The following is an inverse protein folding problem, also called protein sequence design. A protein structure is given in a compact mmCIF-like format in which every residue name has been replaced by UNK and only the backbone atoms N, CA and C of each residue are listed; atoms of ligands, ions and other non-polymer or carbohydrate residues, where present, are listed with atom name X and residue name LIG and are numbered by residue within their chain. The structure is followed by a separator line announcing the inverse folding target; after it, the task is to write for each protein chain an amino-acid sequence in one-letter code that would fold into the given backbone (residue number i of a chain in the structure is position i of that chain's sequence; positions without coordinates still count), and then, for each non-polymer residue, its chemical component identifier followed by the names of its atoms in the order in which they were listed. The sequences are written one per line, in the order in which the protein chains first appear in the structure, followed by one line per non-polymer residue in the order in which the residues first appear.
data_IF_021901280655
#
_entry.id   IF_021901280655
#
_cell.length_a   1.000
_cell.length_b   1.000
_cell.length_c   1.000
_cell.angle_alpha   90.00
_cell.angle_beta   90.00
_cell.angle_gamma   90.00
#
_symmetry.space_group_name_H-M   'P 1'
#
loop_
_entity.id
_entity.type
_entity.pdbx_description
1 polymer ?
#
# COMPACT_ATOMS: atom_id res chain seq x y z
N UNK A 1 45.99 6.92 -39.73
CA UNK A 1 45.67 7.34 -38.56
C UNK A 1 43.68 6.79 -38.20
N UNK A 2 43.68 6.03 -37.97
CA UNK A 2 42.34 4.99 -38.14
C UNK A 2 42.03 5.34 -36.86
N UNK A 3 40.53 6.20 -36.48
CA UNK A 3 40.20 6.81 -35.43
C UNK A 3 38.69 5.49 -35.38
N UNK A 4 39.15 4.07 -34.09
CA UNK A 4 38.32 3.39 -33.84
C UNK A 4 37.12 3.77 -33.06
N UNK A 5 35.70 4.20 -33.85
CA UNK A 5 34.93 4.32 -33.25
C UNK A 5 34.57 3.03 -32.53
N UNK A 6 34.68 3.02 -31.02
CA UNK A 6 33.68 1.97 -30.41
C UNK A 6 32.46 2.71 -30.41
N UNK A 7 31.55 1.20 -31.00
CA UNK A 7 29.93 1.46 -30.94
C UNK A 7 29.65 1.22 -29.41
N UNK A 8 29.15 2.29 -28.66
CA UNK A 8 28.73 1.97 -27.29
C UNK A 8 27.40 1.08 -27.60
N UNK A 9 28.21 -0.12 -26.79
CA UNK A 9 26.55 -1.04 -26.80
C UNK A 9 25.80 -0.52 -25.74
N UNK A 10 24.83 -0.11 -26.40
CA UNK A 10 23.45 0.54 -26.08
C UNK A 10 22.79 -0.68 -24.82
N UNK A 11 23.35 -1.06 -23.86
CA UNK A 11 22.06 -1.52 -22.52
C UNK A 11 21.56 -1.22 -22.35
N UNK A 12 20.25 -1.15 -22.88
CA UNK A 12 18.95 -0.85 -22.29
C UNK A 12 18.78 -2.03 -21.61
N UNK A 13 18.81 -1.60 -19.85
CA UNK A 13 18.73 -2.20 -19.02
C UNK A 13 17.16 -2.08 -18.86
N UNK A 14 16.83 -3.44 -18.85
CA UNK A 14 15.17 -3.59 -18.38
C UNK A 14 14.95 -2.73 -18.23
N UNK A 15 13.01 -1.88 -18.57
CA UNK A 15 12.73 -0.60 -17.65
C UNK A 15 11.16 -1.86 -17.16
N UNK A 16 12.19 -1.60 -15.34
CA UNK A 16 11.93 -2.33 -14.69
C UNK A 16 10.16 -2.27 -13.91
N UNK A 17 10.65 -1.21 -14.07
CA UNK A 17 9.34 -0.13 -13.55
C UNK A 17 8.01 -0.72 -14.34
N UNK A 18 8.27 -0.56 -16.36
CA UNK A 18 7.50 -1.22 -16.79
C UNK A 18 6.93 -2.70 -16.82
N UNK A 19 7.93 -3.14 -16.59
CA UNK A 19 8.03 -4.92 -16.03
C UNK A 19 7.07 -4.98 -14.96
N UNK A 20 7.42 -4.61 -13.91
CA UNK A 20 6.48 -4.22 -12.76
C UNK A 20 5.11 -3.57 -12.79
N UNK A 21 4.72 -3.17 -13.76
CA UNK A 21 3.04 -2.56 -14.16
C UNK A 21 2.98 -3.35 -14.71
N UNK A 22 3.34 -3.58 -15.66
CA UNK A 22 2.61 -5.02 -16.63
C UNK A 22 2.31 -6.30 -15.79
N UNK A 23 3.08 -6.41 -15.01
CA UNK A 23 2.95 -7.88 -13.36
C UNK A 23 1.51 -7.37 -13.03
N UNK A 24 1.84 -6.35 -12.63
CA UNK A 24 0.00 -5.53 -11.71
C UNK A 24 -1.27 -5.78 -12.88
N UNK A 25 -0.77 -5.11 -13.65
CA UNK A 25 -1.88 -5.17 -14.42
C UNK A 25 -2.27 -6.42 -15.55
N UNK A 26 -1.59 -7.32 -15.44
CA UNK A 26 -1.72 -8.55 -16.11
C UNK A 26 -1.69 -9.86 -15.01
N UNK A 27 -1.79 -9.07 -13.63
CA UNK A 27 -1.95 -10.91 -13.00
C UNK A 27 -3.64 -11.30 -12.86
N UNK A 28 -2.91 -12.84 -13.31
CA UNK A 28 -4.56 -13.16 -13.50
C UNK A 28 -5.31 -13.45 -12.27
N UNK A 29 -6.89 -12.73 -11.69
CA UNK A 29 -7.64 -12.92 -10.87
C UNK A 29 -8.46 -14.61 -11.17
N UNK A 30 -7.48 -14.86 -11.36
CA UNK A 30 -7.87 -16.49 -11.39
C UNK A 30 -8.13 -17.31 -9.97
N UNK A 31 -8.19 -16.35 -8.93
CA UNK A 31 -7.74 -17.15 -7.45
C UNK A 31 -6.55 -17.43 -6.76
N UNK A 32 -6.22 -17.55 -5.77
CA UNK A 32 -4.78 -17.20 -5.13
C UNK A 32 -5.22 -18.92 -4.59
N UNK A 33 -4.55 -19.32 -4.29
CA UNK A 33 -3.97 -20.60 -3.32
C UNK A 33 -4.87 -20.31 -2.10
N UNK A 34 -5.62 -21.26 -1.45
CA UNK A 34 -6.52 -21.32 0.00
C UNK A 34 -5.25 -20.58 1.21
N UNK A 35 -4.09 -21.01 1.23
CA UNK A 35 -3.36 -19.91 2.06
C UNK A 35 -2.92 -19.12 1.32
N UNK A 36 -3.02 -18.26 0.63
CA UNK A 36 -2.99 -17.17 0.07
C UNK A 36 -4.08 -15.91 1.17
N UNK A 37 -4.79 -16.62 0.64
CA UNK A 37 -6.40 -16.16 0.60
C UNK A 37 -6.88 -16.18 2.18
N UNK A 38 -5.89 -16.61 2.61
CA UNK A 38 -6.24 -17.09 3.96
C UNK A 38 -5.69 -15.62 5.08
N UNK A 39 -4.43 -15.94 4.56
CA UNK A 39 -2.95 -15.06 5.14
C UNK A 39 -3.98 -13.12 4.73
N UNK A 40 -4.05 -13.22 3.37
CA UNK A 40 -4.85 -12.08 3.20
C UNK A 40 -6.10 -11.47 3.97
N UNK A 41 -7.05 -12.39 4.14
CA UNK A 41 -7.99 -12.08 5.42
C UNK A 41 -7.64 -11.53 6.64
N UNK A 42 -6.35 -12.33 6.86
CA UNK A 42 -5.71 -12.18 8.32
C UNK A 42 -5.04 -10.94 8.26
N UNK A 43 -4.02 -10.27 7.29
CA UNK A 43 -3.32 -9.32 7.19
C UNK A 43 -4.59 -7.71 7.07
N UNK A 44 -5.98 -8.30 6.22
CA UNK A 44 -7.07 -7.01 6.38
C UNK A 44 -7.60 -7.21 7.47
N UNK A 45 -7.71 -8.16 8.36
CA UNK A 45 -8.67 -8.37 9.65
C UNK A 45 -7.11 -7.82 10.90
N UNK A 46 -6.22 -7.55 10.40
CA UNK A 46 -5.33 -6.59 11.08
C UNK A 46 -5.16 -5.50 10.92
N UNK A 47 -5.32 -4.77 10.14
CA UNK A 47 -5.04 -3.94 9.49
C UNK A 47 -6.42 -2.90 10.15
N UNK A 48 -7.65 -3.04 9.97
CA UNK A 48 -9.09 -2.80 10.38
C UNK A 48 -8.80 -2.39 11.77
N UNK A 49 -8.15 -4.00 12.27
CA UNK A 49 -8.44 -3.70 13.67
C UNK A 49 -7.62 -2.95 14.68
N UNK A 50 -6.34 -2.79 13.75
CA UNK A 50 -5.38 -1.43 14.49
C UNK A 50 -6.23 -0.67 13.46
N UNK A 51 -6.19 -0.08 12.54
CA UNK A 51 -6.94 1.29 12.23
C UNK A 51 -8.26 1.76 13.44
N UNK A 52 -9.16 0.82 13.56
CA UNK A 52 -10.34 1.14 14.76
C UNK A 52 -9.87 0.97 16.19
N UNK A 53 -8.69 0.49 16.03
CA UNK A 53 -8.45 0.63 17.73
C UNK A 53 -7.76 1.80 18.20
N UNK A 54 -6.77 2.78 17.18
CA UNK A 54 -6.03 3.82 17.05
C UNK A 54 -7.35 5.25 16.26
N UNK A 55 -8.38 4.75 16.42
CA UNK A 55 -9.02 5.59 15.64
C UNK A 55 -9.47 7.31 16.58
N UNK A 56 -9.18 6.98 17.40
CA UNK A 56 -9.60 8.05 18.32
C UNK A 56 -8.41 8.76 18.99
N UNK A 57 -6.79 8.57 18.38
CA UNK A 57 -6.19 8.84 19.31
C UNK A 57 -5.21 10.15 18.46
N UNK A 58 -4.59 11.11 19.62
CA UNK A 58 -4.30 12.67 19.01
C UNK A 58 -3.81 12.50 17.94
N UNK A 59 -3.00 11.78 17.30
CA UNK A 59 -2.28 11.86 16.04
C UNK A 59 -3.49 11.88 14.72
N UNK A 60 -4.49 10.94 14.65
CA UNK A 60 -5.64 11.25 13.84
C UNK A 60 -6.36 11.64 13.65
N UNK A 61 -6.38 12.61 15.42
CA UNK A 61 -7.30 13.57 15.84
C UNK A 61 -6.60 14.94 14.97
N UNK A 62 -5.36 15.09 15.02
CA UNK A 62 -4.49 16.05 14.19
C UNK A 62 -4.74 16.01 13.18
N UNK A 63 -4.43 14.99 12.03
CA UNK A 63 -3.85 14.57 10.65
C UNK A 63 -5.49 15.18 10.49
N UNK A 64 -7.06 14.26 11.28
CA UNK A 64 -8.17 15.12 10.52
C UNK A 64 -8.84 16.28 10.69
N UNK A 65 -7.95 17.00 11.69
CA UNK A 65 -8.15 18.65 11.70
C UNK A 65 -6.91 19.25 10.56
N UNK A 66 -6.41 19.06 10.21
CA UNK A 66 -5.27 19.59 9.26
C UNK A 66 -6.02 18.95 7.83
N UNK A 67 -6.93 18.56 7.70
CA UNK A 67 -7.57 17.67 6.64
C UNK A 67 -8.64 18.63 6.19
N UNK A 68 -9.37 18.66 7.40
CA UNK A 68 -10.83 19.13 7.72
C UNK A 68 -10.37 20.69 7.03
N UNK A 69 -9.57 21.25 7.23
CA UNK A 69 -9.16 23.03 7.08
C UNK A 69 -9.12 23.15 5.13
N UNK A 70 -8.94 22.04 4.49
CA UNK A 70 -8.83 22.01 3.33
C UNK A 70 -10.59 21.23 2.45
N UNK A 71 -11.61 21.44 3.46
CA UNK A 71 -12.63 21.19 3.24
C UNK A 71 -12.83 20.12 2.26
N UNK A 72 -12.93 18.48 2.46
CA UNK A 72 -12.59 17.47 1.66
C UNK A 72 -13.89 16.91 1.37
N UNK A 73 -13.97 16.58 0.03
CA UNK A 73 -15.02 15.97 -0.70
C UNK A 73 -15.37 14.45 0.18
N UNK A 74 -16.68 13.97 0.36
CA UNK A 74 -16.62 13.13 1.33
C UNK A 74 -16.36 11.95 0.86
N UNK A 75 -15.68 11.02 0.24
CA UNK A 75 -15.26 10.32 -0.67
C UNK A 75 -15.23 8.85 -0.24
N UNK A 76 -14.51 8.98 0.97
CA UNK A 76 -13.75 7.31 1.58
C UNK A 76 -14.14 7.57 3.04
N UNK A 77 -14.78 6.61 3.83
CA UNK A 77 -14.54 6.52 5.27
C UNK A 77 -12.95 6.29 6.20
N UNK A 78 -13.21 6.96 7.05
CA UNK A 78 -12.44 6.56 7.91
C UNK A 78 -12.40 5.69 8.92
N UNK A 79 -11.70 4.96 9.46
CA UNK A 79 -11.93 3.03 9.87
C UNK A 79 -12.17 3.82 11.40
N UNK A 80 -13.52 3.47 12.06
CA UNK A 80 -13.78 3.64 13.38
C UNK A 80 -14.64 5.27 14.14
N UNK A 81 -14.59 5.64 12.53
CA UNK A 81 -14.67 7.28 12.92
C UNK A 81 -16.57 7.00 11.96
N UNK A 82 -17.09 8.35 12.31
CA UNK A 82 -18.15 8.80 11.59
C UNK A 82 -17.93 9.79 10.40
N UNK A 83 -16.34 10.33 10.81
CA UNK A 83 -15.97 11.70 9.27
C UNK A 83 -15.76 10.64 8.06
N UNK A 84 -16.09 11.05 7.25
CA UNK A 84 -15.24 11.02 5.59
C UNK A 84 -14.70 12.31 4.65
N UNK A 85 -13.61 11.65 4.17
CA UNK A 85 -12.74 12.49 3.54
C UNK A 85 -12.37 12.18 2.22
N UNK A 86 -12.05 12.87 1.22
CA UNK A 86 -11.38 12.43 -0.19
C UNK A 86 -10.58 11.32 -0.26
N UNK A 87 -10.34 10.43 -1.01
CA UNK A 87 -9.88 9.42 -1.11
C UNK A 87 -7.78 9.41 -0.69
N UNK A 88 -7.66 10.26 -0.89
CA UNK A 88 -6.49 10.00 -0.64
C UNK A 88 -6.02 11.01 0.87
N UNK A 89 -6.38 11.18 1.16
CA UNK A 89 -6.70 11.66 2.49
C UNK A 89 -7.52 10.73 3.62
N UNK A 90 -8.66 10.09 3.17
CA UNK A 90 -8.77 8.63 3.40
C UNK A 90 -7.77 7.72 3.84
N UNK A 91 -6.40 7.61 2.75
CA UNK A 91 -5.47 6.58 2.65
C UNK A 91 -4.67 6.95 3.94
N UNK A 92 -4.32 8.26 3.42
CA UNK A 92 -3.51 8.80 4.44
C UNK A 92 -4.00 8.71 6.40
N UNK A 93 -5.01 9.13 6.82
CA UNK A 93 -5.42 8.97 8.16
C UNK A 93 -5.50 7.56 8.36
N UNK A 94 -6.29 6.62 7.43
CA UNK A 94 -6.17 5.53 8.03
C UNK A 94 -5.08 5.20 8.10
N UNK A 95 -4.12 5.40 7.23
CA UNK A 95 -2.89 4.54 7.58
C UNK A 95 -2.06 5.29 8.57
N UNK A 96 -2.05 6.54 8.90
CA UNK A 96 -1.44 6.84 10.72
C UNK A 96 -2.64 5.92 11.57
N UNK A 97 -3.75 5.84 11.43
CA UNK A 97 -4.61 5.11 12.78
C UNK A 97 -4.01 3.41 12.99
N UNK A 98 -3.94 3.33 11.52
CA UNK A 98 -3.26 1.81 11.24
C UNK A 98 -2.20 1.03 12.27
N UNK A 99 -0.97 2.38 11.96
CA UNK A 99 0.20 1.96 12.70
C UNK A 99 0.36 2.58 14.06
N UNK A 100 -0.23 3.58 14.40
CA UNK A 100 -0.16 3.97 15.82
C UNK A 100 0.16 3.56 17.09
N UNK A 101 -0.18 2.36 16.86
CA UNK A 101 0.64 1.54 17.95
C UNK A 101 1.38 0.35 17.59
N UNK A 102 1.97 0.72 16.44
CA UNK A 102 2.97 -0.90 15.99
C UNK A 102 2.67 -2.08 16.04
N UNK A 103 1.21 -2.51 16.37
CA UNK A 103 0.84 -3.60 16.27
C UNK A 103 0.19 -4.04 14.51
N UNK A 104 0.88 -3.63 13.63
CA UNK A 104 0.46 -4.31 12.52
C UNK A 104 1.48 -4.99 11.87
N UNK A 105 1.18 -5.54 10.88
CA UNK A 105 1.83 -6.50 10.16
C UNK A 105 3.35 -5.74 10.08
N UNK A 106 4.35 -7.30 9.93
CA UNK A 106 5.44 -6.97 9.68
C UNK A 106 5.95 -7.82 8.65
N UNK A 107 6.81 -7.83 7.83
CA UNK A 107 7.70 -8.49 6.67
C UNK A 107 8.94 -8.74 7.68
N UNK A 108 9.46 -9.57 8.17
CA UNK A 108 10.61 -9.57 9.24
C UNK A 108 11.97 -9.44 8.41
N UNK A 109 12.09 -9.98 7.16
CA UNK A 109 13.02 -9.82 6.41
C UNK A 109 13.55 -8.45 5.74
N UNK A 110 12.66 -7.30 5.95
CA UNK A 110 13.09 -5.60 5.80
C UNK A 110 12.43 -4.88 6.33
N UNK A 111 11.93 -5.52 7.49
CA UNK A 111 11.39 -4.86 8.60
C UNK A 111 10.53 -3.53 8.17
N UNK A 112 9.55 -4.44 6.87
CA UNK A 112 8.23 -2.78 6.95
C UNK A 112 6.86 -3.26 7.48
N UNK A 113 6.22 -1.98 7.33
CA UNK A 113 4.83 -2.70 7.46
C UNK A 113 3.23 -2.37 5.93
N UNK A 114 3.44 -3.67 5.43
CA UNK A 114 3.28 -3.45 4.67
C UNK A 114 1.71 -3.33 4.21
N UNK A 115 0.71 -3.51 4.78
CA UNK A 115 -0.21 -3.38 5.32
C UNK A 115 -1.01 -2.07 5.61
N UNK A 116 -0.77 -1.85 6.03
CA UNK A 116 -0.14 0.05 6.53
C UNK A 116 -1.00 0.50 5.32
N UNK A 117 0.19 1.50 4.68
CA UNK A 117 -0.44 1.94 3.26
C UNK A 117 -0.92 1.11 1.77
N UNK A 118 -0.70 0.16 2.02
CA UNK A 118 -1.66 -1.18 1.21
C UNK A 118 -2.71 -0.67 1.28
N UNK A 119 -3.36 -1.25 2.48
CA UNK A 119 -4.86 -1.35 2.70
C UNK A 119 -5.55 -0.42 3.01
N UNK A 120 -4.75 0.87 3.65
CA UNK A 120 -5.52 2.14 3.66
C UNK A 120 -5.72 2.67 2.30
N UNK A 121 -4.69 3.00 0.70
CA UNK A 121 -4.80 3.25 0.06
C UNK A 121 -5.93 2.13 -0.76
N UNK A 122 -6.23 1.13 -0.74
CA UNK A 122 -6.90 -0.05 -1.77
C UNK A 122 -8.40 0.07 -0.94
N UNK A 123 -8.70 0.24 0.32
CA UNK A 123 -9.90 0.91 0.56
C UNK A 123 -10.60 2.13 0.38
N UNK A 124 -9.54 2.91 0.54
CA UNK A 124 -10.15 4.56 -0.01
C UNK A 124 -11.00 4.28 -1.32
N UNK A 125 -9.56 3.84 -2.35
CA UNK A 125 -10.01 3.51 -3.31
C UNK A 125 -11.24 2.33 -4.06
N UNK A 126 -11.67 1.60 -3.20
CA UNK A 126 -12.21 0.51 -3.65
C UNK A 126 -13.79 0.91 -2.82
N UNK A 127 -14.06 1.93 -2.15
CA UNK A 127 -15.01 2.60 -1.70
C UNK A 127 -15.44 3.82 -2.86
N UNK A 128 -14.85 4.42 -2.96
CA UNK A 128 -14.61 5.25 -4.08
C UNK A 128 -15.59 4.72 -5.53
N UNK A 129 -15.33 3.71 -5.88
CA UNK A 129 -15.29 2.96 -7.18
C UNK A 129 -16.00 1.63 -6.81
N UNK A 130 -16.80 1.47 -5.84
CA UNK A 130 -17.58 0.26 -5.20
C UNK A 130 -17.00 -0.59 -6.20
N UNK A 131 -15.90 -1.05 -5.68
CA UNK A 131 -15.41 -2.37 -5.86
C UNK A 131 -15.36 -3.48 -4.60
N UNK A 132 -15.37 -4.85 -5.48
CA UNK A 132 -16.16 -5.86 -4.59
C UNK A 132 -15.26 -5.88 -4.04
N UNK A 133 -15.42 -7.01 -2.89
CA UNK A 133 -14.56 -7.55 -1.48
C UNK A 133 -13.61 -8.59 -2.31
N UNK A 134 -14.09 -9.02 -3.25
CA UNK A 134 -12.72 -10.08 -4.05
C UNK A 134 -12.00 -8.83 -4.53
N UNK A 135 -11.95 -8.12 -5.19
CA UNK A 135 -11.19 -7.26 -5.89
C UNK A 135 -10.21 -6.15 -4.55
N UNK A 136 -10.73 -6.18 -3.82
CA UNK A 136 -10.13 -5.45 -2.59
C UNK A 136 -9.08 -6.66 -2.37
N UNK A 137 -9.67 -7.83 -2.10
CA UNK A 137 -8.47 -8.94 -1.66
C UNK A 137 -7.54 -9.10 -2.36
N UNK A 138 -7.44 -9.08 -3.50
CA UNK A 138 -6.71 -9.06 -4.76
C UNK A 138 -5.46 -7.94 -5.16
N UNK A 139 -6.32 -7.18 -4.37
CA UNK A 139 -5.35 -5.41 -4.70
C UNK A 139 -4.60 -4.99 -3.10
N UNK A 140 -5.20 -5.83 -2.20
CA UNK A 140 -4.23 -5.89 -0.95
C UNK A 140 -3.05 -7.15 -1.21
N UNK A 141 -3.59 -7.86 -1.29
CA UNK A 141 -2.15 -9.01 -2.25
C UNK A 141 -1.09 -8.77 -3.11
N UNK A 142 -1.33 -8.21 -4.34
CA UNK A 142 -0.57 -7.88 -5.13
C UNK A 142 0.02 -6.20 -4.61
N UNK A 143 -0.40 -5.65 -3.86
CA UNK A 143 0.35 -4.55 -3.45
C UNK A 143 1.11 -4.92 -2.02
N UNK A 144 0.99 -5.77 -1.59
CA UNK A 144 2.02 -6.32 -0.68
C UNK A 144 2.85 -6.99 -1.12
N UNK A 145 2.73 -7.87 -2.00
CA UNK A 145 3.98 -8.58 -2.77
C UNK A 145 4.74 -7.20 -3.39
N UNK A 146 4.25 -6.30 -4.22
CA UNK A 146 5.13 -5.64 -4.45
C UNK A 146 5.74 -4.59 -3.48
N UNK A 147 5.27 -4.23 -2.34
CA UNK A 147 6.20 -3.28 -1.51
C UNK A 147 6.60 -4.51 -0.98
N UNK A 148 6.51 -5.72 -0.46
CA UNK A 148 8.07 -6.43 -0.19
C UNK A 148 9.24 -6.81 -0.95
N UNK A 149 8.59 -6.72 -2.28
CA UNK A 149 9.91 -6.85 -3.72
C UNK A 149 10.77 -5.49 -3.25
N UNK A 150 10.04 -4.48 -3.18
CA UNK A 150 10.89 -3.15 -3.71
C UNK A 150 11.71 -2.91 -1.75
N UNK A 151 10.79 -3.05 -0.98
CA UNK A 151 11.83 -3.49 0.39
C UNK A 151 12.75 -4.30 0.17
N UNK A 152 12.77 -5.56 -0.30
CA UNK A 152 13.55 -6.35 -0.57
C UNK A 152 15.31 -5.41 -1.24
N UNK A 153 14.87 -4.61 -2.37
CA UNK A 153 15.86 -4.21 -3.15
C UNK A 153 16.41 -3.02 -2.65
N UNK A 154 15.73 -2.54 -1.88
CA UNK A 154 16.27 -0.87 -0.84
C UNK A 154 16.55 -1.41 0.53
N UNK A 155 16.66 -2.36 0.94
CA UNK A 155 17.09 -2.50 2.03
C UNK A 155 18.10 -3.02 3.00
N UNK A 156 18.87 -3.11 1.83
CA UNK A 156 20.56 -3.15 1.58
C UNK A 156 21.39 -1.78 1.99
N UNK A 157 20.58 -0.78 1.19
CA UNK A 157 20.92 0.73 1.27
C UNK A 157 20.50 1.65 2.09
N UNK A 158 19.45 0.95 3.13
CA UNK A 158 18.77 1.60 4.40
C UNK A 158 20.37 1.88 5.56
N UNK A 159 20.87 -0.04 5.05
CA UNK A 159 21.51 -0.27 6.71
C UNK A 159 22.83 0.68 6.39
N UNK A 160 22.96 0.85 5.06
CA UNK A 160 24.76 2.13 4.39
C UNK A 160 24.32 3.33 5.02
N UNK A 161 23.21 3.68 5.61
CA UNK A 161 22.90 5.62 5.80
C UNK A 161 22.77 5.46 7.40
#
# INVERSE_FOLDING_TARGET
MTVNTAVAADHHAPAITAQLAHFVSQHPTQGWSDAVEHEAHRTFLNWLGCAIGAANHEAVDAALAAVQMLAPAPQATLAGRAERVDMANAALINGISSHTFDFDDTHLKTIIHPAGPVASAVMALAEHHHSTGRQVIDAIVLGIDVACRMGNLVYLSLIHI
#
